data_IF_272338167034
#
_entry.id   IF_272338167034
#
_cell.length_a   1.000
_cell.length_b   1.000
_cell.length_c   1.000
_cell.angle_alpha   90.00
_cell.angle_beta   90.00
_cell.angle_gamma   90.00
#
_symmetry.space_group_name_H-M   'P 1'
#
loop_
_entity.id
_entity.type
_entity.pdbx_description
1 polymer ?
#
# COMPACT_ATOMS: atom_id res chain seq x y z
N UNK A 1 -4.67 -13.26 -8.34
CA UNK A 1 -3.85 -12.22 -8.79
C UNK A 1 -2.56 -12.91 -8.44
N UNK A 2 -1.89 -13.31 -7.42
CA UNK A 2 -1.20 -13.95 -7.15
C UNK A 2 -0.25 -14.50 -8.06
N UNK A 3 -1.35 -15.79 -8.65
CA UNK A 3 -0.37 -16.49 -9.96
C UNK A 3 0.41 -15.35 -11.52
N UNK A 4 -1.26 -14.71 -11.25
CA UNK A 4 -0.93 -13.36 -12.55
C UNK A 4 0.49 -12.44 -12.30
N UNK A 5 0.87 -12.43 -11.03
CA UNK A 5 2.09 -11.38 -10.64
C UNK A 5 3.43 -12.30 -11.04
N UNK A 6 3.21 -13.34 -11.05
CA UNK A 6 4.78 -14.27 -11.47
C UNK A 6 4.43 -14.36 -12.86
N UNK A 7 3.51 -14.67 -13.66
CA UNK A 7 3.74 -14.67 -15.28
C UNK A 7 4.94 -13.97 -15.59
N UNK A 8 5.54 -14.40 -16.95
CA UNK A 8 6.46 -13.15 -17.88
C UNK A 8 5.94 -12.26 -17.92
N UNK A 9 6.86 -10.99 -18.07
CA UNK A 9 5.95 -9.93 -18.53
C UNK A 9 5.24 -9.46 -19.47
N UNK A 10 5.63 -10.61 -20.84
CA UNK A 10 5.41 -10.60 -21.75
C UNK A 10 4.01 -11.51 -21.69
N UNK A 11 3.34 -12.87 -21.45
CA UNK A 11 1.94 -13.46 -20.74
C UNK A 11 0.93 -12.24 -20.03
N UNK A 12 2.05 -11.70 -18.99
CA UNK A 12 0.69 -10.64 -18.37
C UNK A 12 0.49 -9.56 -18.95
N UNK A 13 1.31 -9.07 -19.82
CA UNK A 13 0.65 -7.77 -20.70
C UNK A 13 -0.22 -8.11 -21.51
N UNK A 14 -0.10 -9.33 -22.36
CA UNK A 14 -1.09 -10.09 -23.37
C UNK A 14 -2.71 -9.99 -22.57
N UNK A 15 -2.05 -10.58 -21.07
CA UNK A 15 -3.66 -10.63 -20.80
C UNK A 15 -3.98 -9.67 -20.08
N UNK A 16 -3.43 -8.66 -19.81
CA UNK A 16 -3.88 -7.17 -19.56
C UNK A 16 -4.53 -5.99 -20.46
N UNK A 17 -4.04 -6.73 -21.88
CA UNK A 17 -4.59 -6.46 -23.10
C UNK A 17 -5.69 -6.90 -23.11
N UNK A 18 -5.93 -8.12 -23.05
CA UNK A 18 -7.25 -9.05 -23.18
C UNK A 18 -8.16 -8.57 -22.28
N UNK A 19 -7.70 -7.98 -21.19
CA UNK A 19 -8.61 -8.15 -20.25
C UNK A 19 -9.42 -5.98 -20.31
N UNK A 20 -8.50 -5.37 -21.01
CA UNK A 20 -8.64 -4.01 -20.90
C UNK A 20 -9.49 -4.24 -22.59
N UNK A 21 -9.34 -4.74 -23.71
CA UNK A 21 -10.72 -4.75 -24.61
C UNK A 21 -11.87 -5.17 -24.30
N UNK A 22 -11.46 -6.48 -23.57
CA UNK A 22 -12.71 -6.59 -22.72
C UNK A 22 -13.58 -6.10 -22.00
N UNK A 23 -13.30 -5.16 -21.48
CA UNK A 23 -13.41 -3.66 -20.72
C UNK A 23 -13.89 -2.78 -21.14
N UNK A 24 -13.30 -2.02 -22.20
CA UNK A 24 -13.44 -1.04 -23.03
C UNK A 24 -12.17 -0.15 -22.19
N UNK A 25 -11.49 -0.56 -21.85
CA UNK A 25 -10.64 0.13 -20.76
C UNK A 25 -9.47 0.60 -21.47
N UNK A 26 -8.46 1.27 -20.88
CA UNK A 26 -6.77 1.12 -21.75
C UNK A 26 -6.04 0.04 -20.72
N UNK A 27 -5.21 -0.19 -21.59
CA UNK A 27 -4.13 -1.54 -20.82
C UNK A 27 -2.93 -0.90 -19.96
N UNK A 28 -3.01 -0.07 -19.76
CA UNK A 28 -1.99 0.79 -18.62
C UNK A 28 -2.98 1.21 -16.81
N UNK A 29 -4.30 1.17 -17.46
CA UNK A 29 -5.15 1.19 -16.42
C UNK A 29 -5.66 -0.28 -15.74
N UNK A 30 -5.77 -1.38 -16.70
CA UNK A 30 -5.80 -2.28 -15.99
C UNK A 30 -4.69 -2.92 -15.19
N UNK A 31 -3.45 -2.88 -16.29
CA UNK A 31 -2.19 -3.16 -15.13
C UNK A 31 -2.22 -2.30 -14.18
N UNK A 32 -2.00 -0.88 -13.66
CA UNK A 32 -1.94 -0.39 -12.51
C UNK A 32 -3.20 -0.99 -11.44
N UNK A 33 -4.63 -0.98 -11.79
CA UNK A 33 -5.43 -1.41 -10.90
C UNK A 33 -5.04 -2.83 -10.73
N UNK A 34 -4.17 -3.77 -10.95
CA UNK A 34 -3.73 -5.20 -10.68
C UNK A 34 -3.16 -4.67 -9.55
N UNK A 35 -1.82 -3.50 -9.68
CA UNK A 35 -0.81 -4.00 -8.93
C UNK A 35 -1.36 -3.40 -7.68
N UNK A 36 -2.44 -2.37 -7.44
CA UNK A 36 -2.96 -1.62 -6.79
C UNK A 36 -3.87 -3.16 -5.70
N UNK A 37 -4.14 -3.40 -6.53
CA UNK A 37 -5.40 -4.39 -5.96
C UNK A 37 -4.57 -5.56 -5.04
N UNK A 38 -3.30 -6.05 -5.99
CA UNK A 38 -2.66 -6.65 -5.49
C UNK A 38 -1.52 -6.68 -4.44
N UNK A 39 -1.23 -5.17 -4.20
CA UNK A 39 -0.15 -4.70 -2.90
C UNK A 39 -1.84 -4.76 -1.89
N UNK A 40 -2.41 -4.17 -1.98
CA UNK A 40 -3.73 -4.18 -0.56
C UNK A 40 -4.12 -5.16 0.07
N UNK A 41 -4.14 -6.38 -0.88
CA UNK A 41 -4.13 -7.64 -0.78
C UNK A 41 -3.14 -7.95 -0.04
N UNK A 42 -1.70 -7.86 -0.28
CA UNK A 42 -0.37 -8.39 0.36
C UNK A 42 -0.60 -7.64 1.89
N UNK A 43 -0.78 -6.08 1.69
CA UNK A 43 -0.80 -5.29 2.95
C UNK A 43 -1.31 -5.79 4.07
N UNK A 44 -2.58 -6.51 3.70
CA UNK A 44 -3.78 -6.53 4.84
C UNK A 44 -3.85 -8.33 5.47
N UNK A 45 -3.31 -8.88 4.47
CA UNK A 45 -3.31 -10.04 4.73
C UNK A 45 -2.28 -11.10 5.06
N UNK A 46 -1.11 -10.22 4.06
CA UNK A 46 0.54 -11.28 4.57
C UNK A 46 1.24 -10.45 5.04
N UNK A 47 1.50 -9.20 4.67
CA UNK A 47 2.89 -8.65 5.44
C UNK A 47 2.76 -8.74 7.03
N UNK A 48 4.25 -8.52 7.34
CA UNK A 48 4.35 -8.22 8.41
C UNK A 48 3.30 -7.49 9.50
N UNK A 49 3.27 -6.03 8.65
CA UNK A 49 2.82 -5.36 10.04
C UNK A 49 1.15 -5.43 9.28
N UNK A 50 0.74 -5.96 8.69
CA UNK A 50 -1.20 -6.07 8.31
C UNK A 50 -1.62 -5.29 9.74
N UNK A 51 -1.74 -5.56 10.58
CA UNK A 51 -2.47 -5.23 11.43
C UNK A 51 -2.29 -4.07 12.00
N UNK A 52 -1.24 -3.24 11.50
CA UNK A 52 -0.72 -1.77 11.97
C UNK A 52 -1.62 -1.16 11.20
N UNK A 53 -1.97 -1.47 10.01
CA UNK A 53 -2.61 -0.70 8.45
C UNK A 53 -4.28 -0.07 8.78
N UNK A 54 -4.72 1.04 8.45
CA UNK A 54 -5.81 1.11 8.14
C UNK A 54 -6.26 1.80 6.99
N UNK A 55 -6.92 1.55 5.82
CA UNK A 55 -7.31 1.36 4.38
C UNK A 55 -8.20 2.80 4.48
N UNK A 56 -7.51 3.96 3.99
CA UNK A 56 -8.16 5.38 3.88
C UNK A 56 -8.50 6.37 2.49
N UNK A 57 -8.83 7.27 2.25
CA UNK A 57 -9.03 7.82 1.45
C UNK A 57 -10.27 7.83 -0.17
N UNK A 58 -9.63 8.40 -0.66
CA UNK A 58 -10.56 8.02 -1.66
C UNK A 58 -10.61 6.33 -2.72
N UNK A 59 -9.58 5.40 -2.61
CA UNK A 59 -9.56 4.59 -2.97
C UNK A 59 -10.24 3.27 -2.15
N UNK A 60 -10.91 4.01 -0.89
CA UNK A 60 -10.88 2.79 0.02
C UNK A 60 -12.31 3.26 -0.11
N UNK A 61 -13.29 4.15 -0.65
CA UNK A 61 -14.43 4.82 -1.42
C UNK A 61 -14.66 3.98 -2.42
N UNK A 62 -13.99 3.59 -3.27
CA UNK A 62 -14.17 3.45 -4.64
C UNK A 62 -14.30 2.15 -4.47
N UNK A 63 -13.22 1.83 -3.46
CA UNK A 63 -12.88 0.04 -3.68
C UNK A 63 -13.68 -0.73 -2.50
N UNK A 64 -13.74 -0.09 -1.84
CA UNK A 64 -14.78 -1.06 -0.45
C UNK A 64 -16.80 -0.59 -1.01
N UNK A 65 -16.57 0.45 -1.24
CA UNK A 65 -17.88 1.25 -0.91
C UNK A 65 -18.41 1.45 -2.48
N UNK A 66 -17.83 1.34 -3.33
CA UNK A 66 -18.34 1.89 -5.05
C UNK A 66 -18.63 3.20 -5.33
N UNK A 67 -18.29 4.26 -4.38
CA UNK A 67 -18.95 5.59 -4.59
C UNK A 67 -18.75 6.19 -5.00
N UNK A 68 -17.45 6.13 -5.53
CA UNK A 68 -16.75 6.44 -7.01
C UNK A 68 -16.19 5.61 -8.01
N UNK A 69 -16.32 6.07 -9.17
CA UNK A 69 -16.24 5.23 -10.41
C UNK A 69 -14.81 5.69 -11.28
N UNK A 70 -13.77 6.32 -9.95
CA UNK A 70 -12.80 6.49 -10.88
C UNK A 70 -11.52 5.60 -10.44
N UNK A 71 -10.38 5.31 -11.61
CA UNK A 71 -9.23 4.78 -11.44
C UNK A 71 -8.62 5.44 -10.46
N UNK A 72 -7.71 5.17 -9.06
CA UNK A 72 -6.89 5.70 -7.91
C UNK A 72 -5.75 4.85 -7.67
N UNK A 73 -4.31 5.02 -8.18
CA UNK A 73 -3.07 4.70 -8.65
C UNK A 73 -2.76 4.40 -7.50
N UNK A 74 -3.09 5.83 -6.35
CA UNK A 74 -2.83 5.82 -4.59
C UNK A 74 -3.05 4.97 -3.52
N UNK A 75 -2.59 4.49 -2.80
CA UNK A 75 -2.71 3.71 -1.77
C UNK A 75 -2.78 4.49 -0.36
N UNK A 76 -4.01 5.34 0.46
CA UNK A 76 -3.74 6.10 1.33
C UNK A 76 -3.97 4.75 2.48
N UNK A 77 -3.22 5.23 3.37
CA UNK A 77 -2.64 4.14 4.62
C UNK A 77 -2.87 5.27 5.67
N UNK A 78 -3.12 4.71 6.88
CA UNK A 78 -3.22 5.18 8.26
C UNK A 78 -2.25 3.93 8.41
N UNK A 79 -0.98 4.51 9.46
CA UNK A 79 -0.48 3.57 10.39
C UNK A 79 -0.68 3.91 11.82
N UNK A 80 -0.95 2.51 12.85
CA UNK A 80 -1.07 2.67 14.14
C UNK A 80 0.41 2.48 14.72
N UNK A 81 1.11 3.99 14.31
CA UNK A 81 2.12 3.99 14.92
C UNK A 81 2.36 3.31 16.39
N UNK A 82 1.63 3.16 17.17
CA UNK A 82 1.56 2.33 18.81
C UNK A 82 2.33 1.27 18.51
N UNK A 83 2.25 0.22 17.23
CA UNK A 83 2.34 -0.68 17.22
C UNK A 83 3.78 -1.19 16.98
N UNK A 84 4.80 0.19 16.65
CA UNK A 84 5.58 0.21 15.82
C UNK A 84 6.56 1.30 17.01
N UNK A 85 6.88 2.20 17.06
CA UNK A 85 7.01 3.35 18.18
C UNK A 85 7.08 3.31 19.62
N UNK A 86 7.47 3.06 20.26
CA UNK A 86 7.66 2.69 22.00
C UNK A 86 6.48 2.99 22.40
N UNK A 87 5.97 2.36 23.06
CA UNK A 87 4.36 2.50 23.78
C UNK A 87 4.14 3.47 24.92
N UNK A 88 5.12 3.68 25.41
CA UNK A 88 5.02 4.58 26.68
C UNK A 88 4.03 6.01 26.34
N UNK A 89 4.02 6.45 25.46
CA UNK A 89 3.54 7.65 24.80
C UNK A 89 2.05 7.79 24.74
N UNK A 90 1.13 8.47 25.45
CA UNK A 90 -0.20 8.42 26.07
C UNK A 90 -0.26 9.83 24.64
N UNK A 91 -0.81 9.57 23.17
CA UNK A 91 -1.31 10.68 22.75
C UNK A 91 -1.83 11.61 22.78
N UNK A 92 -3.60 11.17 23.77
CA UNK A 92 -4.04 12.12 24.59
C UNK A 92 -3.98 13.02 25.19
N UNK A 93 -2.40 12.78 26.12
CA UNK A 93 -2.31 13.99 27.05
C UNK A 93 -2.60 15.25 26.76
N UNK A 94 -2.64 16.16 27.43
CA UNK A 94 -3.00 17.16 27.23
C UNK A 94 -1.14 17.73 27.36
N UNK A 95 -1.12 18.47 26.10
CA UNK A 95 0.27 19.82 25.89
C UNK A 95 -0.43 20.71 25.67
N UNK A 96 0.53 21.69 26.08
CA UNK A 96 0.35 23.18 24.85
C UNK A 96 1.02 23.19 23.52
N UNK A 97 0.55 24.32 23.34
CA UNK A 97 0.39 24.08 21.43
C UNK A 97 1.86 23.90 21.21
N UNK A 98 2.68 24.57 21.29
CA UNK A 98 4.57 24.20 21.29
C UNK A 98 5.13 22.76 21.40
N UNK A 99 4.42 22.29 22.83
CA UNK A 99 4.89 21.12 23.26
C UNK A 99 4.04 19.87 21.85
N UNK A 100 2.68 20.03 21.73
CA UNK A 100 1.90 18.93 20.68
C UNK A 100 2.90 19.53 19.49
N UNK A 101 3.49 20.85 18.94
CA UNK A 101 4.09 20.61 17.30
C UNK A 101 5.19 19.62 17.53
N UNK A 102 5.94 19.93 18.65
CA UNK A 102 7.48 19.51 18.98
C UNK A 102 7.48 17.67 19.36
N UNK A 103 6.31 17.20 19.67
CA UNK A 103 5.94 15.73 19.69
C UNK A 103 5.51 15.56 18.22
N UNK A 104 4.42 16.33 17.65
CA UNK A 104 4.47 15.68 16.44
C UNK A 104 5.37 15.72 15.55
N UNK A 105 6.08 16.60 15.14
CA UNK A 105 7.65 16.41 14.69
C UNK A 105 8.70 15.21 15.02
N UNK A 106 8.73 15.38 15.98
CA UNK A 106 9.48 14.01 17.06
C UNK A 106 8.94 12.64 16.42
N UNK A 107 7.39 12.45 16.61
CA UNK A 107 6.74 11.17 15.90
C UNK A 107 7.20 10.89 14.58
N UNK A 108 7.10 11.74 13.78
CA UNK A 108 6.66 12.21 12.50
C UNK A 108 8.85 11.58 11.75
N UNK A 109 9.24 12.31 12.51
CA UNK A 109 11.21 11.89 12.73
C UNK A 109 10.92 10.48 12.79
N UNK A 110 10.50 9.47 13.69
CA UNK A 110 10.43 8.38 14.11
C UNK A 110 10.08 7.29 13.37
N UNK A 111 8.72 7.88 12.96
CA UNK A 111 7.97 7.21 11.52
C UNK A 111 8.61 7.18 10.60
N UNK A 112 9.76 8.13 10.03
CA UNK A 112 10.52 7.99 8.65
C UNK A 112 11.46 7.27 9.01
N UNK A 113 12.18 7.10 10.09
CA UNK A 113 12.75 6.00 10.49
C UNK A 113 12.66 4.64 10.36
N UNK A 114 11.63 4.20 10.79
CA UNK A 114 10.84 3.09 10.92
C UNK A 114 10.33 2.62 9.24
N UNK A 115 9.58 4.06 8.58
CA UNK A 115 10.02 3.59 6.97
C UNK A 115 10.67 3.31 6.43
N UNK A 116 12.12 3.57 6.74
CA UNK A 116 13.11 3.71 5.74
C UNK A 116 14.08 2.33 6.20
N UNK A 117 14.02 2.01 7.62
CA UNK A 117 14.91 0.71 7.92
C UNK A 117 14.15 -0.08 8.15
N UNK A 118 12.78 -0.21 8.24
CA UNK A 118 12.12 -1.56 8.77
C UNK A 118 11.10 -1.80 7.78
N UNK A 119 10.16 -0.63 7.40
CA UNK A 119 8.95 -1.26 6.83
C UNK A 119 9.80 -1.53 4.87
N UNK A 120 9.52 -0.75 4.43
CA UNK A 120 10.27 -0.58 3.43
C UNK A 120 11.26 -1.87 2.75
N UNK A 121 12.53 -2.36 3.41
CA UNK A 121 13.15 -3.19 3.61
C UNK A 121 12.45 -4.52 3.80
N UNK A 122 11.60 -4.53 4.87
CA UNK A 122 10.56 -5.96 4.85
C UNK A 122 9.53 -6.16 3.53
N UNK A 123 9.12 -4.85 3.16
CA UNK A 123 8.32 -5.31 2.11
C UNK A 123 8.42 -5.51 0.70
N UNK A 124 9.89 -5.05 0.38
CA UNK A 124 11.30 -5.71 -0.34
C UNK A 124 11.33 -7.20 -0.55
N UNK A 125 11.78 -7.63 0.87
CA UNK A 125 11.72 -8.92 0.83
C UNK A 125 10.19 -9.85 0.64
N UNK A 126 9.31 -9.21 1.17
CA UNK A 126 8.19 -9.94 1.18
C UNK A 126 7.59 -9.80 -0.47
N UNK A 127 7.82 -9.09 -0.96
CA UNK A 127 7.46 -9.18 -2.86
C UNK A 127 7.95 -9.34 -3.51
N UNK A 128 9.65 -9.58 -3.16
CA UNK A 128 10.59 -10.95 -3.83
C UNK A 128 9.35 -12.06 -4.18
N UNK A 129 9.86 -12.64 -2.58
CA UNK A 129 9.67 -14.03 -2.24
C UNK A 129 7.98 -13.80 -2.90
N UNK A 130 7.04 -12.93 -3.31
CA UNK A 130 5.31 -13.28 -4.12
C UNK A 130 5.63 -12.95 -5.22
N UNK A 131 6.85 -12.38 -5.97
CA UNK A 131 7.17 -12.40 -7.54
C UNK A 131 7.64 -13.17 -7.64
N UNK A 132 8.43 -13.76 -7.19
CA UNK A 132 9.57 -14.47 -7.45
C UNK A 132 10.49 -13.74 -8.42
N UNK A 133 10.04 -14.74 -9.71
CA UNK A 133 10.86 -13.54 -10.89
C UNK A 133 10.22 -12.75 -12.03
N UNK A 134 8.74 -12.14 -11.45
CA UNK A 134 8.00 -11.60 -12.05
C UNK A 134 8.59 -10.27 -11.27
N UNK A 135 8.57 -9.42 -12.16
CA UNK A 135 9.05 -7.64 -11.61
C UNK A 135 7.51 -7.07 -11.50
N UNK A 136 7.23 -5.88 -11.09
CA UNK A 136 6.65 -4.29 -10.75
C UNK A 136 7.26 -3.57 -12.00
N UNK A 137 6.94 -3.35 -12.94
CA UNK A 137 6.85 -2.69 -13.92
C UNK A 137 6.12 -1.19 -13.78
N UNK A 138 6.66 -0.52 -13.24
CA UNK A 138 5.95 1.10 -13.06
C UNK A 138 6.54 1.90 -14.12
N UNK A 139 5.78 1.88 -15.49
CA UNK A 139 6.34 2.79 -16.43
C UNK A 139 5.99 4.22 -16.24
#
# INVERSE_FOLDING_TARGET
MKEVAKLQIKDRTELFHAAAISMGMQPNVVEKDFWVCFMLDHLFHDCKYKNAFVFKGGTSLSKSYHVIERFSEDIDLILDWRKIINAEVNPWEERSKIKQDLFNKQINSEAAKFYKEELIPQLNVEMKEKLGGGRMDFN
#
